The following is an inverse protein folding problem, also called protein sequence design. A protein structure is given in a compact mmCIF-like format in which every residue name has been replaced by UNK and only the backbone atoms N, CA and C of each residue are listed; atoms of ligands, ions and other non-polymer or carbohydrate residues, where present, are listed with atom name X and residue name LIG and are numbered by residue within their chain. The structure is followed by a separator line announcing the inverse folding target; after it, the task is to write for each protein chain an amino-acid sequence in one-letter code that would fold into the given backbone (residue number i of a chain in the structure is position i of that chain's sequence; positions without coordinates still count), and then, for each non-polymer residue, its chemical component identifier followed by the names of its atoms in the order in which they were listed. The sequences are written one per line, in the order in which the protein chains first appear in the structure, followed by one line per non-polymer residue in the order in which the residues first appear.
data_IF_833730241889
#
_entry.id   IF_833730241889
#
_cell.length_a   1.000
_cell.length_b   1.000
_cell.length_c   1.000
_cell.angle_alpha   90.00
_cell.angle_beta   90.00
_cell.angle_gamma   90.00
#
_symmetry.space_group_name_H-M   'P 1'
#
loop_
_entity.id
_entity.type
_entity.pdbx_description
1 polymer ?
#
# COMPACT_ATOMS: atom_id res chain seq x y z
N UNK A 1 23.99 -33.84 45.52
CA UNK A 1 24.06 -33.25 44.29
C UNK A 1 25.48 -33.63 43.64
N UNK A 2 25.51 -34.06 42.50
CA UNK A 2 27.29 -33.41 42.18
C UNK A 2 27.18 -32.47 41.32
N UNK A 3 28.75 -32.00 41.46
CA UNK A 3 29.39 -31.00 40.46
C UNK A 3 28.53 -30.50 39.42
N UNK A 4 28.50 -32.03 38.58
CA UNK A 4 28.10 -31.94 37.59
C UNK A 4 26.47 -31.34 37.44
N UNK A 5 25.56 -31.91 37.83
CA UNK A 5 23.80 -31.28 38.26
C UNK A 5 23.90 -29.38 38.54
N UNK A 6 25.18 -29.23 39.32
CA UNK A 6 25.06 -27.76 39.68
C UNK A 6 25.40 -26.98 38.20
N UNK A 7 26.15 -27.56 37.51
CA UNK A 7 27.10 -27.18 36.10
C UNK A 7 26.08 -26.68 35.52
N UNK A 8 24.83 -28.11 34.81
CA UNK A 8 24.02 -28.10 34.41
C UNK A 8 22.92 -26.92 34.44
N UNK A 9 22.26 -26.89 36.13
CA UNK A 9 21.62 -25.73 36.11
C UNK A 9 22.27 -24.30 36.39
N UNK A 10 23.19 -24.03 36.38
CA UNK A 10 24.39 -22.80 35.83
C UNK A 10 23.74 -22.33 34.59
N UNK A 11 24.14 -23.64 33.69
CA UNK A 11 24.11 -23.31 32.32
C UNK A 11 22.84 -23.11 31.88
N UNK A 12 21.55 -23.59 31.82
CA UNK A 12 20.29 -23.41 32.06
C UNK A 12 19.84 -22.31 32.70
N UNK A 13 20.37 -22.01 33.87
CA UNK A 13 19.77 -20.39 34.11
C UNK A 13 21.00 -19.45 33.39
N UNK A 14 21.84 -19.67 32.88
CA UNK A 14 22.67 -18.44 32.38
C UNK A 14 21.74 -18.12 30.90
N UNK A 15 21.60 -19.50 29.85
CA UNK A 15 20.88 -19.28 28.93
C UNK A 15 19.32 -19.05 29.02
N UNK A 16 18.92 -18.79 29.87
CA UNK A 16 17.65 -18.37 29.98
C UNK A 16 17.63 -16.70 30.60
N UNK A 17 18.38 -15.95 30.96
CA UNK A 17 18.79 -14.54 30.69
C UNK A 17 19.09 -13.60 29.47
N UNK A 18 19.04 -14.65 28.24
CA UNK A 18 19.98 -14.00 27.24
C UNK A 18 18.96 -13.60 25.80
N UNK A 19 17.33 -13.69 26.67
CA UNK A 19 16.13 -12.88 25.86
C UNK A 19 16.08 -12.02 26.13
N UNK A 20 16.46 -10.97 25.28
CA UNK A 20 16.47 -9.50 25.01
C UNK A 20 15.54 -9.28 23.45
N UNK A 21 14.34 -9.38 23.65
CA UNK A 21 13.61 -8.78 22.37
C UNK A 21 13.44 -7.16 22.57
N UNK A 22 14.03 -6.59 21.22
CA UNK A 22 14.32 -5.31 20.93
C UNK A 22 13.10 -5.07 20.59
N UNK A 23 11.78 -4.20 21.89
CA UNK A 23 10.74 -3.76 21.26
C UNK A 23 10.96 -2.67 20.86
N UNK A 24 11.48 -1.71 20.30
CA UNK A 24 11.66 -0.46 19.84
C UNK A 24 11.35 -0.85 18.14
N UNK A 25 12.06 -1.69 17.67
CA UNK A 25 11.88 -2.39 16.15
C UNK A 25 10.29 -2.86 15.75
N UNK A 26 9.67 -3.06 17.44
CA UNK A 26 8.13 -3.63 17.02
C UNK A 26 7.29 -2.87 16.82
N UNK A 27 8.03 -1.42 16.83
CA UNK A 27 6.29 -0.37 17.61
C UNK A 27 7.00 0.87 16.88
N UNK A 28 5.59 1.07 15.91
CA UNK A 28 5.98 2.46 15.11
C UNK A 28 6.39 4.04 16.24
N UNK A 29 6.78 4.61 15.53
CA UNK A 29 6.97 6.10 16.14
C UNK A 29 7.80 6.36 17.55
N UNK A 30 9.28 5.58 17.72
CA UNK A 30 9.30 5.33 19.31
C UNK A 30 9.75 6.76 19.48
N UNK A 31 9.57 6.82 20.50
CA UNK A 31 9.55 8.05 21.76
C UNK A 31 9.18 9.25 20.61
N UNK A 32 8.69 9.14 19.76
CA UNK A 32 7.98 11.07 19.33
C UNK A 32 7.27 11.66 20.82
N UNK A 33 8.09 12.84 21.02
CA UNK A 33 7.09 13.68 21.66
C UNK A 33 5.79 14.35 20.64
N UNK A 34 5.27 14.81 21.62
CA UNK A 34 4.03 15.48 21.25
C UNK A 34 4.27 16.53 20.05
N UNK A 35 3.65 16.23 18.64
CA UNK A 35 4.17 17.26 17.75
C UNK A 35 3.28 17.50 16.56
N UNK A 36 3.51 18.78 16.18
CA UNK A 36 2.32 18.74 15.18
C UNK A 36 3.16 19.24 13.68
N UNK A 37 2.74 18.07 12.59
CA UNK A 37 3.22 18.67 11.29
C UNK A 37 2.47 19.11 10.51
N UNK A 38 3.03 19.87 9.89
CA UNK A 38 2.32 20.75 8.27
C UNK A 38 1.85 19.65 7.37
N UNK A 39 0.74 19.39 7.10
CA UNK A 39 0.38 18.67 5.88
C UNK A 39 0.84 19.08 4.68
N UNK A 40 2.12 18.85 4.24
CA UNK A 40 2.25 18.94 3.07
C UNK A 40 1.43 18.28 1.60
N UNK A 41 0.09 19.37 1.36
CA UNK A 41 -0.90 18.90 0.50
C UNK A 41 -0.24 19.37 -0.96
N UNK A 42 0.35 20.20 -1.13
CA UNK A 42 0.73 20.59 -2.37
C UNK A 42 2.06 19.35 -3.50
N UNK A 43 0.60 19.34 -4.49
CA UNK A 43 1.23 18.46 -5.62
C UNK A 43 0.21 17.23 -5.69
N UNK A 44 -0.62 16.70 -4.95
CA UNK A 44 -1.26 15.44 -4.65
C UNK A 44 -2.05 15.18 -5.87
N UNK A 45 -2.40 16.07 -6.57
CA UNK A 45 -2.93 15.55 -7.66
C UNK A 45 -1.61 14.88 -8.97
N UNK A 46 -2.11 13.50 -8.73
CA UNK A 46 -0.92 12.34 -10.02
C UNK A 46 -1.78 13.23 -11.33
N UNK A 47 0.19 12.98 -12.39
CA UNK A 47 -0.29 13.36 -13.89
C UNK A 47 -1.16 11.41 -13.87
N UNK A 48 -1.95 12.34 -14.92
CA UNK A 48 -2.54 10.96 -15.60
C UNK A 48 -1.33 9.89 -16.78
N UNK A 49 -1.58 8.79 -16.65
CA UNK A 49 -1.05 8.04 -17.55
C UNK A 49 -1.84 7.34 -18.51
N UNK A 50 -1.03 6.89 -19.83
CA UNK A 50 -1.45 5.41 -20.23
C UNK A 50 -2.28 4.44 -19.06
N UNK A 51 -3.43 3.59 -20.27
CA UNK A 51 -4.40 2.48 -19.20
C UNK A 51 -4.87 3.05 -17.65
N UNK A 52 -4.68 4.43 -17.57
CA UNK A 52 -5.35 5.11 -16.49
C UNK A 52 -6.88 5.10 -16.91
N UNK A 53 -8.15 4.35 -16.21
CA UNK A 53 -9.54 4.44 -16.34
C UNK A 53 -10.32 5.77 -15.55
N UNK A 54 -10.97 6.81 -16.78
CA UNK A 54 -11.72 7.75 -15.75
C UNK A 54 -13.11 7.48 -16.01
N UNK A 55 -13.84 8.16 -14.64
CA UNK A 55 -15.06 8.16 -14.88
C UNK A 55 -15.43 10.27 -15.29
N UNK A 56 -15.73 10.04 -16.12
CA UNK A 56 -15.83 11.80 -16.70
C UNK A 56 -17.81 11.83 -16.84
N UNK A 57 -17.91 12.92 -15.68
CA UNK A 57 -19.19 12.95 -16.25
C UNK A 57 -19.16 14.34 -16.28
N UNK A 58 -20.35 15.50 -17.00
CA UNK A 58 -20.50 16.09 -17.43
C UNK A 58 -22.45 16.84 -17.28
N UNK A 59 -22.34 17.89 -16.42
CA UNK A 59 -23.38 18.19 -16.04
C UNK A 59 -23.36 20.20 -16.71
N UNK A 60 -24.84 20.99 -16.68
CA UNK A 60 -25.29 21.97 -17.20
C UNK A 60 -26.21 22.52 -16.68
N UNK A 61 -27.12 23.81 -17.23
CA UNK A 61 -27.98 24.31 -16.83
C UNK A 61 -29.07 23.44 -17.34
N UNK A 62 -29.13 23.03 -18.90
CA UNK A 62 -29.54 22.30 -19.28
C UNK A 62 -29.79 20.79 -19.35
N UNK A 63 -30.33 20.02 -18.44
CA UNK A 63 -29.81 18.53 -18.39
C UNK A 63 -30.30 17.95 -19.88
N UNK A 64 -30.99 18.26 -20.63
CA UNK A 64 -31.36 16.92 -21.92
C UNK A 64 -29.95 17.24 -22.84
N UNK A 65 -29.55 18.71 -23.05
CA UNK A 65 -28.21 19.04 -23.80
C UNK A 65 -26.85 18.38 -22.81
N UNK A 66 -27.24 17.55 -21.85
CA UNK A 66 -25.84 17.46 -21.07
C UNK A 66 -25.87 15.36 -20.98
N UNK A 67 -27.06 15.44 -21.50
CA UNK A 67 -27.58 13.47 -21.65
C UNK A 67 -26.65 13.01 -22.71
N UNK A 68 -26.34 13.36 -23.68
CA UNK A 68 -25.26 13.28 -25.14
C UNK A 68 -24.07 13.36 -24.51
N UNK A 69 -23.92 13.85 -23.60
CA UNK A 69 -22.47 13.63 -23.34
C UNK A 69 -22.21 12.86 -22.03
N UNK A 70 -22.99 11.79 -21.60
CA UNK A 70 -23.22 10.86 -20.29
C UNK A 70 -23.60 9.36 -20.82
N UNK A 71 -23.31 9.13 -21.62
CA UNK A 71 -23.70 7.87 -22.65
C UNK A 71 -23.80 6.96 -21.32
N UNK A 72 -24.85 6.24 -21.24
CA UNK A 72 -24.73 5.31 -20.27
C UNK A 72 -24.02 3.97 -20.28
N UNK A 73 -23.52 3.42 -19.92
CA UNK A 73 -22.47 2.08 -19.91
C UNK A 73 -23.40 1.20 -20.57
N UNK A 74 -23.42 0.69 -21.85
CA UNK A 74 -24.15 -0.24 -22.72
C UNK A 74 -23.37 -1.44 -22.61
N UNK A 75 -21.99 -1.56 -22.36
CA UNK A 75 -21.03 -3.03 -22.31
C UNK A 75 -21.65 -3.95 -21.03
N UNK A 76 -22.97 -4.46 -21.31
CA UNK A 76 -23.24 -5.54 -20.01
C UNK A 76 -24.29 -5.53 -19.60
N UNK A 77 -25.29 -7.01 -20.25
CA UNK A 77 -26.54 -7.76 -19.68
C UNK A 77 -27.08 -7.72 -18.43
N UNK A 78 -27.35 -6.38 -18.02
CA UNK A 78 -27.17 -6.24 -16.43
C UNK A 78 -28.59 -5.03 -16.63
N UNK A 79 -30.06 -5.14 -16.30
CA UNK A 79 -31.58 -4.90 -15.97
C UNK A 79 -31.05 -3.87 -15.18
N UNK A 80 -29.84 -3.61 -14.91
CA UNK A 80 -29.64 -2.60 -12.85
C UNK A 80 -29.47 -0.84 -13.71
N UNK A 81 -30.62 -0.40 -13.60
CA UNK A 81 -30.07 0.88 -13.26
C UNK A 81 -29.28 1.45 -13.08
N UNK A 82 -27.96 1.06 -13.22
CA UNK A 82 -26.95 2.00 -12.73
C UNK A 82 -26.53 3.11 -13.33
N UNK A 83 -26.88 4.07 -12.76
CA UNK A 83 -26.71 5.68 -12.95
C UNK A 83 -25.17 5.74 -12.92
N UNK A 84 -24.32 4.95 -13.92
CA UNK A 84 -22.99 4.95 -13.67
C UNK A 84 -22.38 6.01 -14.40
N UNK A 85 -21.56 6.73 -14.03
CA UNK A 85 -21.08 7.62 -15.22
C UNK A 85 -20.09 6.97 -16.41
N UNK A 86 -19.91 7.51 -17.57
CA UNK A 86 -19.18 7.56 -18.50
C UNK A 86 -17.50 7.01 -18.27
N UNK A 87 -16.81 5.99 -18.33
CA UNK A 87 -15.67 5.18 -18.62
C UNK A 87 -15.10 5.78 -19.38
N UNK A 88 -13.91 6.09 -19.53
CA UNK A 88 -12.57 6.72 -20.49
C UNK A 88 -11.40 5.97 -19.97
N UNK A 89 -10.58 5.48 -21.15
CA UNK A 89 -9.36 4.85 -20.82
C UNK A 89 -8.59 5.13 -21.81
N UNK A 90 -7.54 5.77 -21.01
CA UNK A 90 -6.12 6.50 -21.39
C UNK A 90 -5.76 5.65 -22.41
N UNK A 91 -5.72 6.15 -24.03
CA UNK A 91 -5.01 5.03 -24.46
C UNK A 91 -3.71 4.70 -24.64
N UNK A 92 -2.86 3.97 -25.75
CA UNK A 92 -1.03 3.54 -25.31
C UNK A 92 -0.71 5.36 -26.08
N UNK A 93 -1.62 6.24 -26.96
CA UNK A 93 -1.07 7.47 -27.93
C UNK A 93 -1.25 8.65 -25.91
N UNK A 94 -1.75 8.13 -25.36
CA UNK A 94 -2.17 9.21 -23.99
C UNK A 94 -3.51 9.85 -24.40
N UNK A 95 -4.53 9.26 -25.24
CA UNK A 95 -5.77 10.15 -25.34
C UNK A 95 -6.98 9.34 -24.89
N UNK A 96 -8.09 10.17 -24.85
CA UNK A 96 -9.02 9.70 -24.33
C UNK A 96 -10.42 10.30 -25.53
N UNK A 97 -10.84 9.36 -25.96
CA UNK A 97 -12.02 9.57 -27.13
C UNK A 97 -13.69 10.27 -26.13
N UNK A 98 -13.48 11.44 -26.31
CA UNK A 98 -14.85 12.38 -25.64
C UNK A 98 -15.88 12.23 -26.34
N UNK A 99 -17.09 12.28 -26.37
CA UNK A 99 -18.40 12.36 -27.17
C UNK A 99 -18.44 14.48 -28.14
N UNK A 100 -18.57 14.29 -28.90
CA UNK A 100 -18.47 15.37 -29.87
C UNK A 100 -17.07 16.36 -29.95
N UNK A 101 -16.28 15.74 -28.68
CA UNK A 101 -14.75 16.68 -28.93
C UNK A 101 -13.86 15.92 -29.55
N UNK A 102 -13.84 14.57 -29.57
CA UNK A 102 -12.93 13.39 -30.41
C UNK A 102 -11.81 13.01 -29.55
N UNK A 103 -10.39 13.54 -30.06
CA UNK A 103 -9.79 12.99 -29.16
C UNK A 103 -9.08 14.42 -28.04
N UNK A 104 -8.88 13.76 -27.08
CA UNK A 104 -8.85 14.89 -25.86
C UNK A 104 -6.81 14.33 -25.62
N UNK A 105 -5.79 14.93 -25.42
CA UNK A 105 -4.90 14.54 -24.90
C UNK A 105 -4.96 14.39 -22.88
N UNK A 106 -4.89 13.41 -22.54
CA UNK A 106 -4.90 12.67 -20.85
C UNK A 106 -3.97 12.81 -20.17
N UNK A 107 -2.94 11.41 -20.92
CA UNK A 107 -1.67 11.15 -20.12
C UNK A 107 -0.46 12.66 -20.65
N UNK A 108 0.05 12.59 -19.16
CA UNK A 108 1.15 13.62 -19.16
C UNK A 108 0.24 14.73 -18.40
N UNK A 109 -1.10 15.15 -17.89
CA UNK A 109 -1.38 16.21 -17.68
C UNK A 109 -2.17 16.02 -15.99
N UNK A 110 -2.23 16.86 -15.11
CA UNK A 110 -3.05 16.42 -14.11
C UNK A 110 -4.85 16.51 -14.35
N UNK A 111 -5.82 15.30 -13.62
CA UNK A 111 -6.72 15.61 -13.69
C UNK A 111 -7.82 16.86 -13.38
N UNK A 112 -6.94 17.95 -12.52
CA UNK A 112 -7.11 19.31 -12.99
C UNK A 112 -7.47 19.94 -14.13
N UNK A 113 -6.28 19.59 -15.15
CA UNK A 113 -5.70 20.61 -16.29
C UNK A 113 -6.62 20.08 -17.62
N UNK A 114 -7.01 18.50 -17.35
CA UNK A 114 -8.00 17.72 -18.17
C UNK A 114 -9.18 18.01 -18.00
N UNK A 115 -10.06 18.62 -16.80
CA UNK A 115 -10.84 19.19 -17.08
C UNK A 115 -11.46 20.65 -17.03
N UNK A 116 -10.09 21.29 -17.16
CA UNK A 116 -10.33 22.48 -17.69
C UNK A 116 -10.14 22.41 -19.21
N UNK A 117 -9.82 21.64 -19.90
CA UNK A 117 -9.08 21.42 -20.90
C UNK A 117 -10.55 21.61 -21.34
N UNK A 118 -11.15 20.04 -21.36
CA UNK A 118 -12.70 19.58 -21.23
C UNK A 118 -13.83 20.44 -21.48
N UNK A 119 -13.61 21.55 -20.44
CA UNK A 119 -14.58 22.44 -20.40
C UNK A 119 -14.58 23.73 -21.08
N UNK A 120 -13.38 24.11 -21.27
CA UNK A 120 -13.04 25.01 -22.20
C UNK A 120 -13.05 24.63 -23.52
N UNK A 121 -12.98 23.69 -24.19
CA UNK A 121 -13.36 23.00 -25.24
C UNK A 121 -15.15 22.75 -25.49
N UNK A 122 -15.91 22.47 -24.26
CA UNK A 122 -17.23 22.62 -24.58
C UNK A 122 -17.76 23.66 -24.61
N UNK A 123 -17.45 24.33 -24.45
CA UNK A 123 -17.89 26.33 -24.27
C UNK A 123 -17.60 26.78 -25.46
N UNK A 124 -16.17 26.68 -25.75
CA UNK A 124 -15.31 27.20 -27.25
C UNK A 124 -16.51 26.87 -28.00
N UNK A 125 -16.54 25.71 -28.51
CA UNK A 125 -17.30 24.63 -29.48
C UNK A 125 -19.06 25.02 -29.18
N UNK A 126 -19.22 25.86 -28.33
CA UNK A 126 -20.44 26.31 -27.93
C UNK A 126 -21.52 25.04 -27.86
N UNK A 127 -21.16 24.50 -27.41
CA UNK A 127 -21.94 23.01 -26.81
C UNK A 127 -22.75 22.88 -25.79
N UNK A 128 -21.83 23.95 -24.62
CA UNK A 128 -23.12 23.72 -23.38
C UNK A 128 -22.28 25.48 -22.69
N UNK A 129 -23.35 25.90 -21.91
CA UNK A 129 -23.49 26.94 -21.09
C UNK A 129 -22.97 26.99 -19.81
N UNK A 130 -21.71 27.24 -19.36
CA UNK A 130 -21.33 26.91 -18.01
C UNK A 130 -21.27 25.49 -17.82
N UNK A 131 -20.60 24.53 -18.67
CA UNK A 131 -20.66 23.19 -17.82
C UNK A 131 -19.36 22.82 -16.80
N UNK A 132 -20.25 21.58 -15.92
CA UNK A 132 -19.77 21.59 -14.97
C UNK A 132 -18.75 19.76 -15.10
N UNK A 133 -17.90 19.83 -15.17
CA UNK A 133 -17.11 18.38 -15.13
C UNK A 133 -16.27 17.86 -14.26
N UNK A 134 -17.18 17.18 -13.63
CA UNK A 134 -16.31 16.24 -12.75
C UNK A 134 -15.63 14.86 -13.03
N UNK A 135 -14.56 14.57 -13.31
CA UNK A 135 -13.35 13.72 -12.91
C UNK A 135 -13.02 12.60 -11.94
N UNK A 136 -13.27 11.64 -12.00
CA UNK A 136 -12.69 10.67 -11.01
C UNK A 136 -11.66 9.60 -11.68
N UNK A 137 -10.73 9.11 -10.77
CA UNK A 137 -9.67 7.61 -10.93
C UNK A 137 -11.07 6.40 -10.43
N UNK A 138 -11.27 5.54 -11.80
CA UNK A 138 -11.92 4.46 -11.44
C UNK A 138 -10.78 2.93 -10.91
N UNK A 139 -9.79 2.75 -11.33
CA UNK A 139 -8.50 1.98 -11.18
C UNK A 139 -7.33 2.54 -10.45
N UNK A 140 -7.29 3.87 -9.29
CA UNK A 140 -6.83 3.67 -8.56
C UNK A 140 -6.40 2.50 -7.45
N UNK A 141 -5.05 1.57 -7.98
CA UNK A 141 -4.87 0.63 -6.85
C UNK A 141 -3.46 0.85 -6.40
N UNK A 142 -3.14 0.23 -5.31
CA UNK A 142 -2.01 0.16 -4.53
C UNK A 142 -1.67 -1.28 -4.14
N UNK A 143 -0.64 -1.79 -4.46
CA UNK A 143 0.20 -3.24 -3.95
C UNK A 143 -0.02 -3.28 -2.36
N UNK A 144 -0.03 -4.34 -1.45
CA UNK A 144 1.06 -4.40 -0.47
C UNK A 144 1.18 -5.17 0.05
N UNK A 145 2.18 -5.63 -0.30
CA UNK A 145 3.12 -7.13 -0.07
C UNK A 145 4.26 -7.51 1.30
N UNK A 146 4.07 -8.46 1.30
CA UNK A 146 5.69 -9.02 2.41
C UNK A 146 4.51 -9.44 3.59
N UNK A 147 5.68 -8.42 4.70
CA UNK A 147 4.96 -9.09 6.68
C UNK A 147 4.03 -8.16 7.18
N UNK A 148 2.60 -8.25 6.32
CA UNK A 148 1.15 -7.68 6.25
C UNK A 148 0.24 -8.54 6.67
N UNK A 149 -0.72 -8.12 7.25
CA UNK A 149 -1.26 -9.01 7.94
C UNK A 149 -2.50 -10.01 6.80
N UNK A 150 -2.61 -8.89 5.57
CA UNK A 150 -3.07 -9.42 4.34
C UNK A 150 -2.80 -8.77 2.84
N UNK A 151 -1.71 -9.36 2.41
CA UNK A 151 -0.83 -8.94 1.52
C UNK A 151 -1.94 -8.33 0.01
N UNK A 152 -2.51 -7.65 -0.45
CA UNK A 152 -3.27 -7.83 -1.48
C UNK A 152 -3.06 -6.56 -2.41
N UNK A 153 -3.85 -6.05 -3.13
CA UNK A 153 -3.94 -5.19 -4.41
C UNK A 153 -4.98 -4.50 -3.18
N UNK A 154 -4.80 -2.87 -3.34
CA UNK A 154 -6.21 -2.08 -2.18
C UNK A 154 -6.85 -1.16 -3.22
N UNK A 155 -7.96 -1.40 -3.86
CA UNK A 155 -9.07 -0.25 -4.72
C UNK A 155 -9.15 0.80 -3.72
N UNK A 156 -8.67 2.02 -4.49
CA UNK A 156 -8.50 3.28 -3.58
C UNK A 156 -9.62 4.31 -3.58
N UNK A 157 -11.11 4.23 -3.13
CA UNK A 157 -12.02 5.26 -3.78
C UNK A 157 -12.03 6.71 -3.46
N UNK A 158 -11.37 7.16 -3.09
CA UNK A 158 -11.33 8.60 -2.09
C UNK A 158 -10.18 9.27 -2.90
N UNK A 159 -9.56 8.55 -4.11
CA UNK A 159 -8.01 9.19 -4.58
C UNK A 159 -7.29 10.05 -4.11
N UNK A 160 -7.24 9.65 -2.78
CA UNK A 160 -6.03 9.91 -1.50
C UNK A 160 -6.35 8.72 -0.34
N UNK A 161 -4.64 8.17 -0.19
CA UNK A 161 -4.67 7.32 0.69
C UNK A 161 -2.63 7.35 1.40
N UNK A 162 -2.94 7.77 2.34
CA UNK A 162 -1.68 7.68 2.99
C UNK A 162 -0.85 6.15 3.09
N UNK A 163 0.36 6.37 3.39
CA UNK A 163 0.79 4.71 3.45
C UNK A 163 0.63 4.12 4.84
N UNK A 164 0.14 4.66 5.35
CA UNK A 164 -0.69 3.96 7.11
C UNK A 164 -1.65 3.58 6.99
N UNK A 165 -2.45 4.22 6.28
CA UNK A 165 -3.93 3.93 5.74
C UNK A 165 -3.67 2.76 4.67
N UNK A 166 -2.99 2.57 3.41
CA UNK A 166 -2.66 1.38 2.86
C UNK A 166 -2.17 0.30 3.67
N UNK A 167 -1.37 0.48 4.73
CA UNK A 167 -0.71 -0.66 5.77
C UNK A 167 -2.25 -1.20 6.67
N UNK A 168 -2.85 -0.56 7.36
CA UNK A 168 -3.98 -0.61 8.06
C UNK A 168 -5.25 -1.25 7.56
N UNK A 169 -5.38 -0.89 6.11
CA UNK A 169 -6.45 -1.66 4.78
C UNK A 169 -6.00 -2.81 4.82
N UNK A 170 -4.56 -3.17 4.57
CA UNK A 170 -3.69 -4.32 4.64
C UNK A 170 -3.51 -5.44 6.01
N UNK A 171 -4.41 -4.69 6.79
CA UNK A 171 -4.72 -5.52 7.66
C UNK A 171 -3.45 -5.31 9.02
N UNK A 172 -2.46 -3.92 8.71
CA UNK A 172 -1.35 -3.69 9.89
C UNK A 172 -0.56 -4.97 9.40
N UNK A 173 0.89 -3.84 9.80
CA UNK A 173 2.16 -4.57 10.06
C UNK A 173 2.39 -6.09 10.96
N UNK A 174 3.19 -7.23 10.39
CA UNK A 174 3.11 -8.33 12.09
C UNK A 174 4.13 -7.62 12.52
N UNK A 175 4.32 -8.74 13.28
CA UNK A 175 5.36 -8.55 14.94
C UNK A 175 7.01 -9.39 14.03
N UNK A 176 6.70 -9.82 12.86
CA UNK A 176 8.04 -9.69 12.29
C UNK A 176 8.13 -9.00 10.99
N UNK A 177 7.62 -7.91 10.47
CA UNK A 177 7.41 -6.99 10.17
C UNK A 177 9.34 -6.00 10.48
N UNK A 178 9.61 -5.57 9.29
CA UNK A 178 10.93 -4.37 9.43
C UNK A 178 9.98 -3.09 8.95
N UNK A 179 9.76 -2.59 9.77
CA UNK A 179 9.35 -1.03 10.34
C UNK A 179 10.67 -0.23 10.12
N UNK A 180 11.73 -0.39 10.49
CA UNK A 180 12.63 0.54 9.93
C UNK A 180 12.99 0.47 8.36
N UNK A 181 12.32 -0.31 7.78
CA UNK A 181 12.83 -0.50 6.06
C UNK A 181 11.79 -1.22 5.17
N UNK A 182 11.33 -0.09 5.05
CA UNK A 182 9.43 -0.48 4.27
C UNK A 182 9.84 -0.04 3.18
N UNK A 183 9.55 -0.21 2.09
CA UNK A 183 10.07 -0.17 1.02
C UNK A 183 8.91 -0.09 -0.21
N UNK A 184 8.78 1.48 -0.37
CA UNK A 184 8.07 2.40 -1.46
C UNK A 184 8.42 1.74 -3.13
N UNK A 185 8.00 0.92 -3.99
CA UNK A 185 7.94 0.90 -5.47
C UNK A 185 6.98 2.02 -6.06
N UNK A 186 7.57 3.01 -6.66
CA UNK A 186 7.05 3.97 -7.58
C UNK A 186 7.13 3.90 -9.31
N UNK A 187 6.82 3.86 -9.94
CA UNK A 187 6.60 4.61 -11.61
C UNK A 187 6.27 5.98 -11.90
N UNK A 188 7.83 6.56 -12.01
CA UNK A 188 7.54 8.04 -12.33
C UNK A 188 8.60 8.18 -13.72
N UNK A 189 7.69 8.79 -14.76
CA UNK A 189 8.89 8.62 -16.38
C UNK A 189 8.89 7.56 -17.05
N UNK A 190 8.60 6.37 -16.53
CA UNK A 190 9.21 4.34 -17.44
C UNK A 190 10.19 4.38 -15.96
N UNK A 191 10.72 5.24 -15.39
CA UNK A 191 11.85 5.08 -14.46
C UNK A 191 11.30 4.59 -13.18
N UNK A 192 11.29 3.64 -12.19
CA UNK A 192 10.88 2.35 -11.24
C UNK A 192 12.21 3.48 -9.70
N UNK A 193 11.24 3.98 -9.34
CA UNK A 193 12.12 4.75 -7.94
C UNK A 193 11.41 3.80 -6.85
N UNK A 194 12.80 3.12 -6.22
CA UNK A 194 12.67 2.62 -4.88
C UNK A 194 13.08 3.66 -3.97
N UNK A 195 12.39 3.37 -2.72
CA UNK A 195 12.47 4.59 -1.69
C UNK A 195 12.28 3.25 -0.34
N UNK A 196 13.27 3.69 0.74
CA UNK A 196 12.81 3.10 1.57
C UNK A 196 12.79 4.20 2.89
N UNK A 197 11.43 3.73 3.86
CA UNK A 197 10.97 4.25 4.59
C UNK A 197 10.78 3.59 5.67
N UNK A 198 11.16 4.66 6.65
CA UNK A 198 11.45 4.06 8.49
C UNK A 198 9.96 4.60 9.20
N UNK A 199 9.28 3.63 9.70
CA UNK A 199 8.34 3.78 10.21
C UNK A 199 8.13 3.82 11.63
N UNK A 200 9.45 3.66 12.42
CA UNK A 200 9.99 3.93 13.52
C UNK A 200 10.32 5.54 14.31
N UNK A 201 10.37 6.01 13.15
CA UNK A 201 10.86 7.73 13.01
C UNK A 201 9.39 8.32 12.45
N UNK A 202 9.45 9.80 12.70
CA UNK A 202 8.48 10.34 12.28
C UNK A 202 8.23 11.42 10.77
N UNK A 203 9.74 10.79 10.12
CA UNK A 203 10.44 11.47 8.94
C UNK A 203 9.01 11.43 7.99
N UNK A 204 8.31 10.28 8.18
CA UNK A 204 7.56 10.10 7.33
C UNK A 204 6.59 10.93 7.02
N UNK A 205 6.24 11.70 8.01
CA UNK A 205 4.65 12.53 8.44
C UNK A 205 5.00 14.09 7.06
N UNK A 206 6.49 14.18 7.02
CA UNK A 206 6.67 15.18 6.62
C UNK A 206 7.65 14.91 5.06
N UNK A 207 7.69 13.57 4.90
CA UNK A 207 8.38 13.09 3.44
C UNK A 207 6.65 13.10 2.40
N UNK A 208 7.44 13.20 1.27
CA UNK A 208 7.00 13.50 0.20
C UNK A 208 6.00 12.25 -0.43
N UNK A 209 6.77 11.10 0.49
CA UNK A 209 6.25 9.55 0.09
C UNK A 209 5.06 9.29 1.08
N UNK A 210 4.33 10.18 1.77
CA UNK A 210 3.18 9.78 2.83
C UNK A 210 2.00 9.98 2.04
N UNK A 211 1.79 10.55 1.20
CA UNK A 211 0.92 9.96 0.59
C UNK A 211 1.07 9.30 -0.90
N UNK A 212 0.39 7.96 -1.47
CA UNK A 212 0.48 7.05 -1.84
C UNK A 212 0.18 7.40 -3.69
N UNK A 213 0.62 7.14 -4.83
CA UNK A 213 0.31 7.39 -6.09
C UNK A 213 -0.66 6.04 -6.34
N UNK A 214 -1.40 6.43 -7.61
CA UNK A 214 -1.81 5.02 -8.45
C UNK A 214 -0.70 3.95 -8.92
N UNK A 215 -0.89 2.72 -8.80
CA UNK A 215 0.02 2.10 -9.09
C UNK A 215 1.50 1.81 -7.87
N UNK A 216 1.04 2.46 -6.85
CA UNK A 216 2.72 2.24 -6.00
C UNK A 216 2.66 1.19 -5.00
N UNK A 217 3.60 0.00 -5.00
CA UNK A 217 3.71 -1.06 -4.29
C UNK A 217 4.46 -0.75 -3.35
N UNK A 218 3.92 -1.40 -2.07
CA UNK A 218 4.68 -1.26 -0.96
C UNK A 218 5.34 -2.78 -0.16
N UNK A 219 6.30 -2.82 -0.13
CA UNK A 219 7.17 -4.06 0.36
C UNK A 219 7.30 -4.02 1.61
N UNK A 220 6.62 -5.23 3.05
CA UNK A 220 7.07 -5.05 3.77
C UNK A 220 8.23 -6.28 3.97
N UNK A 221 9.46 -6.26 4.22
CA UNK A 221 10.48 -7.33 4.70
C UNK A 221 10.31 -8.10 6.02
N UNK A 222 10.37 -9.35 5.81
CA UNK A 222 10.58 -9.67 7.18
C UNK A 222 11.69 -9.86 7.47
N UNK A 223 11.54 -9.54 9.47
CA UNK A 223 13.03 -9.27 9.95
C UNK A 223 13.67 -10.77 10.45
N UNK A 224 14.66 -10.94 10.41
CA UNK A 224 15.99 -11.70 10.83
C UNK A 224 14.81 -12.93 11.42
N UNK A 225 14.23 -12.43 12.88
CA UNK A 225 13.44 -13.79 13.51
C UNK A 225 12.55 -14.78 12.90
N UNK A 226 11.79 -13.87 11.57
CA UNK A 226 11.03 -14.89 11.30
C UNK A 226 11.54 -16.23 10.23
N UNK A 227 12.70 -15.31 9.44
CA UNK A 227 13.67 -15.91 8.77
C UNK A 227 14.58 -17.14 9.40
N UNK A 228 14.73 -16.98 11.37
CA UNK A 228 15.40 -17.59 11.95
C UNK A 228 14.07 -18.83 12.19
N UNK A 229 13.03 -18.35 12.89
CA UNK A 229 11.86 -19.17 13.22
C UNK A 229 11.61 -20.84 11.95
N UNK A 230 11.96 -20.24 10.76
CA UNK A 230 11.51 -21.24 9.78
C UNK A 230 12.81 -21.92 9.45
N UNK A 231 13.96 -21.57 10.47
CA UNK A 231 15.10 -22.88 10.62
C UNK A 231 15.21 -24.46 10.91
N UNK A 232 15.80 -25.09 10.34
CA UNK A 232 15.30 -26.61 10.22
C UNK A 232 15.99 -26.69 11.84
N UNK A 233 17.40 -25.84 12.01
CA UNK A 233 17.95 -26.17 13.52
C UNK A 233 17.28 -25.71 14.48
N UNK A 234 16.03 -25.06 14.75
CA UNK A 234 15.05 -24.62 15.68
C UNK A 234 13.98 -25.87 15.83
N UNK A 235 13.74 -26.67 14.91
CA UNK A 235 12.87 -27.67 15.21
C UNK A 235 13.30 -28.64 15.59
N UNK A 236 14.79 -28.89 15.78
CA UNK A 236 15.39 -30.32 15.92
C UNK A 236 16.12 -29.85 17.39
N UNK A 237 15.91 -28.85 18.00
CA UNK A 237 16.42 -29.02 19.34
C UNK A 237 15.48 -29.17 20.51
N UNK A 238 14.13 -29.39 20.57
CA UNK A 238 13.16 -30.30 21.42
C UNK A 238 14.05 -31.70 21.28
N UNK A 239 14.34 -32.72 19.92
CA UNK A 239 14.54 -33.61 19.63
C UNK A 239 15.84 -33.51 20.48
N UNK A 240 16.97 -32.93 20.57
CA UNK A 240 18.11 -33.05 21.32
C UNK A 240 17.75 -32.62 22.31
N UNK A 241 17.21 -31.86 22.93
CA UNK A 241 17.10 -31.80 24.77
C UNK A 241 16.42 -33.07 25.10
N UNK A 242 15.59 -34.09 24.35
CA UNK A 242 14.65 -35.03 24.57
C UNK A 242 15.92 -36.42 25.12
N UNK A 243 16.39 -36.32 23.71
CA UNK A 243 17.41 -37.18 23.64
C UNK A 243 18.88 -37.09 24.80
N UNK A 244 18.92 -35.73 25.35
CA UNK A 244 20.40 -35.44 26.35
C UNK A 244 19.39 -35.98 27.62
N UNK A 245 18.09 -35.57 27.95
CA UNK A 245 17.39 -35.77 28.88
C UNK A 245 17.44 -37.59 29.14
N UNK A 246 16.96 -38.21 28.10
CA UNK A 246 17.15 -39.78 28.06
C UNK A 246 18.09 -40.48 28.43
N UNK A 247 19.17 -39.82 27.86
CA UNK A 247 20.93 -40.29 28.04
C UNK A 247 21.47 -40.10 29.44
N UNK A 248 20.96 -38.87 30.19
CA UNK A 248 21.25 -38.41 31.70
C UNK A 248 20.34 -39.94 32.69
N UNK A 249 18.87 -39.92 31.87
CA UNK A 249 18.43 -41.10 33.18
C UNK A 249 19.01 -42.63 32.78
N UNK A 250 19.52 -42.81 31.46
CA UNK A 250 19.78 -43.91 31.60
C UNK A 250 21.39 -44.59 31.64
N UNK A 251 22.37 -43.38 32.33
CA UNK A 251 23.57 -43.31 32.97
C UNK A 251 23.24 -43.54 34.58
N UNK A 252 22.21 -42.45 35.10
CA UNK A 252 21.56 -42.81 36.38
C UNK A 252 21.11 -44.53 36.66
N UNK A 253 20.61 -44.83 36.35
CA UNK A 253 20.17 -46.35 36.15
C UNK A 253 21.11 -47.16 36.24
N UNK A 254 21.85 -47.17 35.30
CA UNK A 254 22.98 -47.85 35.41
C UNK A 254 24.06 -48.11 36.28
N UNK A 255 24.27 -47.44 36.98
CA UNK A 255 24.83 -47.06 38.28
C UNK A 255 24.93 -47.52 39.83
N UNK A 256 23.45 -48.37 39.47
CA UNK A 256 22.96 -49.23 40.58
C UNK A 256 23.49 -50.97 40.60
#
# INVERSE_FOLDING_TARGET
MTKFQKCIYLLVAVLSLTSCTNLKKATYFNNIPNSQFKSNLENLDPVLKENDLLSISVSSLNADATEIFNPANTSGTAKNNDNRAPEYLIDEDGYIRFPFLGKIKAAGITKKDLREEITDELVKRKLLVEPIVNIRYLNFQVSVMGEVGKPSVLTIPSEKVSLLEALSLAGDLTIYAQRDNVLLIREENDVKKLTRIDLTSDDIFTSPNYYLKPNDVIYVQPNKSKVASTSRFISWLPVIFSALSFGIIAIQQGRF
#
